data_IF_420573758209
#
_entry.id   IF_420573758209
#
_cell.length_a   1.000
_cell.length_b   1.000
_cell.length_c   1.000
_cell.angle_alpha   90.00
_cell.angle_beta   90.00
_cell.angle_gamma   90.00
#
_symmetry.space_group_name_H-M   'P 1'
#
loop_
_entity.id
_entity.type
_entity.pdbx_description
1 polymer ?
#
# COMPACT_ATOMS: atom_id res chain seq x y z
N UNK A 1 51.92 34.61 53.89
CA UNK A 1 50.77 33.79 53.93
C UNK A 1 50.29 32.65 53.28
N UNK A 2 50.15 31.33 53.46
CA UNK A 2 49.37 30.27 53.64
C UNK A 2 49.75 29.74 52.06
N UNK A 3 50.33 28.24 51.84
CA UNK A 3 50.18 27.29 50.82
C UNK A 3 49.22 26.39 50.34
N UNK A 4 49.09 25.92 49.22
CA UNK A 4 48.43 24.13 49.19
C UNK A 4 47.14 24.57 48.61
N UNK A 5 46.74 23.79 47.73
CA UNK A 5 46.73 22.85 47.03
C UNK A 5 45.52 21.80 46.41
N UNK A 6 45.49 20.74 45.20
CA UNK A 6 45.27 20.25 44.67
C UNK A 6 43.76 21.20 44.03
N UNK A 7 42.79 20.56 43.49
CA UNK A 7 42.86 18.79 42.59
C UNK A 7 41.83 18.79 41.98
N UNK A 8 42.73 17.73 40.55
CA UNK A 8 42.21 17.46 39.36
C UNK A 8 40.85 16.74 39.58
N UNK A 9 39.70 16.92 38.90
CA UNK A 9 38.42 16.07 39.08
C UNK A 9 37.62 16.15 37.91
N UNK A 10 37.89 14.91 37.27
CA UNK A 10 37.47 14.51 35.63
C UNK A 10 35.82 14.32 36.35
N UNK A 11 35.19 15.15 35.79
CA UNK A 11 33.63 14.36 35.32
C UNK A 11 33.13 13.51 34.94
N UNK A 12 32.62 12.32 35.08
CA UNK A 12 32.20 11.02 34.23
C UNK A 12 31.23 11.73 33.36
N UNK A 13 31.35 11.33 32.09
CA UNK A 13 30.08 11.80 31.09
C UNK A 13 29.12 9.83 31.47
N UNK A 14 28.22 10.55 32.04
CA UNK A 14 27.15 9.44 31.80
C UNK A 14 26.57 9.63 30.89
N UNK A 15 26.67 8.57 29.94
CA UNK A 15 25.96 9.01 28.74
C UNK A 15 25.08 7.57 28.49
N UNK A 16 23.44 8.23 29.04
CA UNK A 16 22.67 7.52 29.02
C UNK A 16 22.28 6.85 27.66
N UNK A 17 22.63 5.73 27.01
CA UNK A 17 22.45 4.76 25.75
C UNK A 17 20.80 4.09 26.18
N UNK A 18 19.78 5.32 25.67
CA UNK A 18 18.33 4.69 25.67
C UNK A 18 18.29 4.31 24.13
N UNK A 19 18.87 2.57 24.38
CA UNK A 19 18.73 1.65 23.61
C UNK A 19 17.21 1.78 23.15
N UNK A 20 16.75 2.95 22.42
CA UNK A 20 15.41 2.27 21.64
C UNK A 20 15.48 1.23 21.17
N UNK A 21 14.82 0.22 21.43
CA UNK A 21 14.59 -1.16 21.15
C UNK A 21 13.26 -0.56 20.31
N UNK A 22 13.59 -0.18 18.88
CA UNK A 22 12.80 -0.09 17.45
C UNK A 22 11.81 -1.39 18.10
N UNK A 23 10.83 -1.37 18.19
CA UNK A 23 9.78 -2.66 18.23
C UNK A 23 9.64 -2.75 16.60
N UNK A 24 10.53 -3.73 15.81
CA UNK A 24 10.28 -4.28 14.64
C UNK A 24 9.36 -5.41 15.13
N UNK A 25 8.41 -4.88 14.58
CA UNK A 25 7.49 -6.35 14.51
C UNK A 25 8.01 -7.70 13.97
N UNK A 26 7.56 -8.36 13.68
CA UNK A 26 7.39 -9.89 13.13
C UNK A 26 7.85 -9.49 11.66
N UNK A 27 8.78 -10.13 11.71
CA UNK A 27 9.76 -10.15 10.11
C UNK A 27 8.19 -10.88 9.02
N UNK A 28 8.35 -10.04 8.23
CA UNK A 28 6.93 -10.52 7.33
C UNK A 28 7.30 -10.83 6.44
N UNK A 29 6.98 -12.31 6.73
CA UNK A 29 6.98 -13.31 5.48
C UNK A 29 7.98 -12.57 3.98
N UNK A 30 9.09 -13.08 3.71
CA UNK A 30 9.40 -12.37 2.63
C UNK A 30 8.32 -12.91 0.89
N UNK A 31 7.36 -13.66 1.45
CA UNK A 31 6.16 -13.92 0.45
C UNK A 31 5.18 -12.73 0.74
N UNK A 32 4.89 -12.25 1.41
CA UNK A 32 3.99 -11.21 1.97
C UNK A 32 4.42 -9.48 1.37
N UNK A 33 5.72 -9.37 1.42
CA UNK A 33 5.93 -8.08 1.93
C UNK A 33 6.08 -7.75 -0.38
N UNK A 34 6.29 -8.34 -0.71
CA UNK A 34 6.12 -8.27 -2.48
C UNK A 34 4.36 -7.52 -2.57
N UNK A 35 3.23 -8.54 -2.08
CA UNK A 35 1.79 -7.79 -2.57
C UNK A 35 1.53 -6.66 -1.54
N UNK A 36 2.43 -6.26 -0.43
CA UNK A 36 2.34 -4.93 -0.01
C UNK A 36 2.95 -3.64 -0.37
N UNK A 37 4.08 -3.94 -0.87
CA UNK A 37 4.72 -3.08 -1.91
C UNK A 37 4.00 -2.85 -3.18
N UNK A 38 3.73 -3.72 -3.97
CA UNK A 38 2.96 -3.49 -5.00
C UNK A 38 1.95 -3.02 -5.28
N UNK A 39 1.34 -3.26 -3.63
CA UNK A 39 -0.46 -2.30 -3.52
C UNK A 39 0.03 -0.72 -3.17
N UNK A 40 0.85 -0.60 -2.65
CA UNK A 40 1.00 0.67 -2.30
C UNK A 40 1.34 1.41 -3.90
N UNK A 41 2.44 0.90 -4.95
CA UNK A 41 2.96 1.21 -5.72
C UNK A 41 1.28 1.37 -6.72
N UNK A 42 0.45 0.88 -6.74
CA UNK A 42 -0.90 0.28 -7.74
C UNK A 42 -1.60 1.78 -7.10
N UNK A 43 -1.52 2.45 -5.50
CA UNK A 43 -2.17 3.53 -5.12
C UNK A 43 -1.72 4.53 -5.34
N UNK A 44 -0.15 4.73 -5.59
CA UNK A 44 0.65 5.66 -6.08
C UNK A 44 -0.06 6.27 -7.07
N UNK A 45 -0.77 5.64 -8.29
CA UNK A 45 -1.44 6.30 -9.06
C UNK A 45 -2.98 7.11 -8.98
N UNK A 46 -3.62 7.04 -7.67
CA UNK A 46 -4.40 7.34 -7.21
C UNK A 46 -4.76 8.93 -7.21
N UNK A 47 -3.60 9.48 -6.93
CA UNK A 47 -4.20 11.40 -6.89
C UNK A 47 -3.80 11.62 -8.42
N UNK A 48 -3.02 10.69 -9.41
CA UNK A 48 -2.90 11.30 -10.57
C UNK A 48 -4.11 11.29 -11.42
N UNK A 49 -4.86 9.69 -11.30
CA UNK A 49 -6.42 9.17 -11.85
C UNK A 49 -7.30 10.47 -11.18
N UNK A 50 -7.31 10.74 -9.97
CA UNK A 50 -8.63 11.72 -9.55
C UNK A 50 -8.35 13.22 -9.84
N UNK A 51 -7.27 13.73 -10.22
CA UNK A 51 -6.49 15.32 -10.67
C UNK A 51 -7.34 14.98 -12.39
N UNK A 52 -6.57 14.21 -12.46
CA UNK A 52 -7.27 13.60 -14.36
C UNK A 52 -8.80 13.67 -14.46
N UNK A 53 -9.81 13.08 -13.67
CA UNK A 53 -11.21 12.97 -13.49
C UNK A 53 -11.57 14.63 -13.14
N UNK A 54 -10.96 14.67 -12.16
CA UNK A 54 -11.80 16.34 -11.92
C UNK A 54 -11.78 17.36 -13.20
N UNK A 55 -10.80 17.11 -13.53
CA UNK A 55 -10.71 17.74 -15.14
C UNK A 55 -11.72 18.02 -15.88
N UNK A 56 -11.56 16.28 -16.14
CA UNK A 56 -12.28 16.00 -17.57
C UNK A 56 -14.08 15.50 -17.30
N UNK A 57 -14.38 15.57 -15.60
CA UNK A 57 -15.62 15.47 -15.29
C UNK A 57 -16.27 13.85 -15.41
N UNK A 58 -15.20 13.17 -15.32
CA UNK A 58 -15.23 11.99 -15.42
C UNK A 58 -15.59 11.31 -13.99
N UNK A 59 -16.25 10.32 -14.09
CA UNK A 59 -17.03 9.70 -12.70
C UNK A 59 -15.51 9.11 -11.81
N UNK A 60 -15.27 8.85 -10.63
CA UNK A 60 -14.94 8.01 -9.96
C UNK A 60 -14.55 6.46 -10.37
N UNK A 61 -16.65 6.26 -10.71
CA UNK A 61 -16.76 4.71 -10.66
C UNK A 61 -16.39 4.27 -12.73
N UNK A 62 -15.39 3.53 -13.21
CA UNK A 62 -15.51 3.31 -14.60
C UNK A 62 -15.74 1.96 -14.55
N UNK A 63 -17.12 1.34 -14.60
CA UNK A 63 -16.85 -0.11 -14.61
C UNK A 63 -16.74 -0.57 -16.19
N UNK A 64 -16.70 -0.26 -16.96
CA UNK A 64 -16.01 -0.85 -18.20
C UNK A 64 -14.48 -1.07 -17.82
N UNK A 65 -13.91 -0.08 -17.38
CA UNK A 65 -12.65 -0.34 -17.28
C UNK A 65 -12.57 -1.11 -16.30
N UNK A 66 -13.24 -1.42 -15.08
CA UNK A 66 -12.67 -2.35 -13.84
C UNK A 66 -13.14 -3.39 -14.33
N UNK A 67 -13.90 -3.36 -15.22
CA UNK A 67 -14.48 -5.12 -15.71
C UNK A 67 -12.76 -5.46 -16.46
N UNK A 68 -12.38 -4.94 -17.24
CA UNK A 68 -11.32 -5.18 -17.78
C UNK A 68 -9.73 -5.05 -17.18
N UNK A 69 -9.80 -4.39 -15.62
CA UNK A 69 -8.56 -4.55 -15.09
C UNK A 69 -9.06 -6.46 -14.06
N UNK A 70 -10.13 -6.65 -14.05
CA UNK A 70 -10.72 -7.86 -13.62
C UNK A 70 -10.82 -9.27 -14.17
N UNK A 71 -10.86 -8.48 -15.58
CA UNK A 71 -10.42 -9.75 -16.80
C UNK A 71 -9.36 -10.30 -16.96
N UNK A 72 -8.25 -9.28 -16.69
CA UNK A 72 -6.80 -8.95 -17.04
C UNK A 72 -6.31 -9.94 -15.79
N UNK A 73 -6.48 -9.61 -14.54
CA UNK A 73 -6.31 -10.32 -13.38
C UNK A 73 -7.07 -12.36 -13.55
N UNK A 74 -7.95 -12.50 -14.14
CA UNK A 74 -8.69 -13.65 -13.95
C UNK A 74 -7.37 -14.10 -15.29
N UNK A 75 -7.12 -13.92 -16.20
CA UNK A 75 -6.68 -14.33 -17.03
C UNK A 75 -5.04 -14.60 -16.43
N UNK A 76 -4.44 -13.98 -15.75
CA UNK A 76 -2.98 -13.61 -15.47
C UNK A 76 -3.08 -14.91 -14.55
N UNK A 77 -3.96 -14.96 -13.42
CA UNK A 77 -4.92 -15.83 -12.90
C UNK A 77 -3.81 -17.05 -13.14
N UNK A 78 -4.83 -17.75 -14.46
CA UNK A 78 -4.87 -18.81 -14.75
C UNK A 78 -3.56 -19.30 -15.51
N UNK A 79 -2.53 -18.16 -15.86
CA UNK A 79 -1.51 -18.38 -16.75
C UNK A 79 -0.13 -18.82 -15.63
N UNK A 80 -0.34 -17.87 -14.77
CA UNK A 80 0.71 -18.47 -13.69
C UNK A 80 -0.02 -19.14 -12.43
N UNK A 81 -0.98 -20.16 -12.46
CA UNK A 81 -1.07 -21.25 -11.76
C UNK A 81 -1.62 -21.13 -10.54
N UNK A 82 -2.12 -19.90 -10.28
CA UNK A 82 -3.03 -19.28 -9.08
C UNK A 82 -4.39 -19.35 -9.43
N UNK A 83 -5.36 -19.82 -7.99
CA UNK A 83 -6.76 -19.45 -7.78
C UNK A 83 -7.52 -17.94 -9.06
N UNK A 84 -8.35 -17.93 -9.73
CA UNK A 84 -8.58 -17.02 -9.99
C UNK A 84 -9.50 -16.23 -9.34
N UNK A 85 -10.45 -16.96 -8.46
CA UNK A 85 -11.64 -16.18 -7.84
C UNK A 85 -11.03 -15.58 -6.92
N UNK A 86 -9.50 -15.91 -5.97
CA UNK A 86 -8.82 -15.25 -5.52
C UNK A 86 -8.16 -13.71 -5.38
N UNK A 87 -7.37 -14.35 -6.47
CA UNK A 87 -7.07 -13.15 -7.11
C UNK A 87 -8.09 -12.14 -8.02
N UNK A 88 -9.79 -12.26 -8.50
CA UNK A 88 -10.75 -11.11 -8.33
C UNK A 88 -11.24 -10.85 -7.14
N UNK A 89 -10.89 -11.59 -5.86
CA UNK A 89 -11.40 -11.08 -4.99
C UNK A 89 -10.11 -9.82 -4.45
N UNK A 90 -9.40 -10.18 -4.85
CA UNK A 90 -7.97 -9.50 -4.34
C UNK A 90 -7.81 -8.12 -4.99
N UNK A 91 -8.34 -8.37 -5.94
CA UNK A 91 -8.34 -6.85 -7.22
C UNK A 91 -9.53 -6.08 -7.29
N UNK A 92 -10.28 -6.71 -6.79
CA UNK A 92 -11.52 -5.81 -6.27
C UNK A 92 -11.30 -5.23 -5.23
N UNK A 93 -10.66 -5.26 -3.94
CA UNK A 93 -9.97 -4.29 -3.25
C UNK A 93 -8.45 -3.58 -3.55
N UNK A 94 -8.13 -3.87 -4.91
CA UNK A 94 -7.74 -3.14 -4.98
C UNK A 94 -8.00 -1.59 -6.01
N UNK A 95 -9.24 -1.82 -6.57
CA UNK A 95 -10.00 -1.12 -7.20
C UNK A 95 -10.65 -0.17 -6.49
N UNK A 96 -11.33 -1.00 -5.08
CA UNK A 96 -11.89 0.26 -4.25
C UNK A 96 -11.06 1.19 -3.14
N UNK A 97 -9.70 0.13 -3.24
CA UNK A 97 -8.85 1.27 -2.77
C UNK A 97 -8.21 2.51 -2.91
N UNK A 98 -8.28 2.52 -4.52
CA UNK A 98 -7.85 3.16 -5.22
C UNK A 98 -8.97 3.89 -5.11
N UNK A 99 -10.03 3.91 -5.60
CA UNK A 99 -11.19 4.88 -5.56
C UNK A 99 -11.38 5.55 -3.88
N UNK A 100 -11.21 4.72 -2.94
CA UNK A 100 -10.84 5.92 -1.56
C UNK A 100 -9.90 6.79 -1.60
N UNK A 101 -8.81 6.89 -2.07
CA UNK A 101 -7.82 7.98 -2.83
C UNK A 101 -8.74 9.22 -3.03
N UNK A 102 -9.25 8.73 -4.12
CA UNK A 102 -10.08 9.88 -5.38
C UNK A 102 -11.18 10.25 -4.74
N UNK A 103 -11.94 9.64 -4.37
CA UNK A 103 -13.04 10.52 -3.59
C UNK A 103 -12.90 11.31 -2.52
N UNK A 104 -11.44 10.69 -1.60
CA UNK A 104 -11.08 11.67 -0.60
C UNK A 104 -10.46 12.81 -1.02
N UNK A 105 -9.50 13.20 -2.47
CA UNK A 105 -9.32 14.07 -3.11
C UNK A 105 -10.25 15.17 -3.54
N UNK A 106 -11.22 14.27 -4.12
CA UNK A 106 -12.38 15.37 -4.96
C UNK A 106 -13.34 15.64 -3.58
N UNK A 107 -13.58 15.37 -3.00
CA UNK A 107 -13.87 15.71 -1.35
C UNK A 107 -13.18 16.78 -0.91
N UNK A 108 -11.90 16.70 -0.70
CA UNK A 108 -11.14 17.94 -0.32
C UNK A 108 -11.13 19.07 -1.41
N UNK A 109 -11.12 19.22 -2.49
CA UNK A 109 -11.21 19.52 -3.31
C UNK A 109 -12.72 20.71 -3.76
N UNK A 110 -13.50 19.90 -3.42
CA UNK A 110 -15.21 20.65 -3.47
C UNK A 110 -15.04 21.60 -2.09
N UNK A 111 -14.44 20.96 -1.14
CA UNK A 111 -14.39 21.84 0.64
C UNK A 111 -12.88 22.69 0.63
N UNK A 112 -12.29 22.90 -0.71
CA UNK A 112 -10.92 23.49 -0.34
C UNK A 112 -10.64 23.96 -1.75
N UNK A 113 -11.25 24.60 -3.10
CA UNK A 113 -11.21 24.87 -4.13
C UNK A 113 -9.62 25.37 -4.36
N UNK A 114 -8.86 26.24 -3.47
CA UNK A 114 -7.37 26.55 -4.00
C UNK A 114 -6.44 25.41 -4.03
N UNK A 115 -6.87 24.10 -3.14
CA UNK A 115 -6.00 22.75 -3.22
C UNK A 115 -6.01 21.93 -4.21
N UNK A 116 -6.87 22.08 -5.51
CA UNK A 116 -7.18 21.37 -6.48
C UNK A 116 -5.88 21.66 -7.62
N UNK A 117 -5.43 20.58 -8.15
CA UNK A 117 -4.95 20.33 -9.10
C UNK A 117 -4.58 21.75 -10.57
N UNK A 118 -4.19 22.37 -10.59
CA UNK A 118 -4.42 23.87 -12.03
C UNK A 118 -4.37 23.11 -13.10
N UNK A 119 -4.01 22.22 -13.33
CA UNK A 119 -3.60 21.32 -14.83
C UNK A 119 -3.98 19.79 -14.78
N UNK A 120 -4.81 19.24 -15.46
CA UNK A 120 -5.12 17.29 -15.98
C UNK A 120 -3.63 16.62 -15.85
N UNK A 121 -3.24 16.36 -14.99
CA UNK A 121 -2.27 15.24 -15.50
C UNK A 121 -2.93 14.33 -16.50
N UNK A 122 -1.24 13.20 -17.26
CA UNK A 122 -1.72 12.38 -18.30
C UNK A 122 -2.28 10.93 -17.37
N UNK A 123 -3.54 10.75 -17.84
CA UNK A 123 -4.54 9.76 -17.84
C UNK A 123 -3.89 8.31 -18.16
N UNK A 124 -3.43 8.48 -19.45
CA UNK A 124 -2.65 7.18 -20.28
C UNK A 124 -1.56 6.41 -19.88
N UNK A 125 -0.75 7.32 -18.98
CA UNK A 125 0.17 7.20 -18.08
C UNK A 125 0.02 6.68 -16.91
N UNK A 126 -1.25 6.83 -15.92
CA UNK A 126 -1.51 6.17 -15.28
C UNK A 126 -2.38 4.63 -15.42
N UNK A 127 -2.98 4.72 -16.60
CA UNK A 127 -3.50 3.56 -17.08
C UNK A 127 -2.75 2.84 -17.78
N UNK A 128 -1.50 2.94 -18.35
CA UNK A 128 -0.89 1.91 -18.49
C UNK A 128 -0.22 1.49 -16.87
N UNK A 129 0.77 2.63 -16.15
CA UNK A 129 0.88 1.82 -14.41
C UNK A 129 0.14 0.36 -14.13
N UNK A 130 -1.38 0.95 -14.34
CA UNK A 130 -2.36 0.20 -13.73
C UNK A 130 -2.38 -1.22 -14.16
N UNK A 131 -1.95 -1.39 -15.66
CA UNK A 131 -2.30 -2.81 -16.50
C UNK A 131 -0.69 -3.47 -16.50
N UNK A 132 0.52 -2.70 -16.37
CA UNK A 132 1.70 -3.30 -15.88
C UNK A 132 1.48 -3.83 -14.04
N UNK A 133 1.12 -3.13 -13.42
CA UNK A 133 1.26 -3.78 -11.90
C UNK A 133 -0.05 -4.81 -11.68
N UNK A 134 -0.76 -4.88 -12.20
CA UNK A 134 -1.95 -5.99 -12.31
C UNK A 134 -1.90 -7.64 -12.93
N UNK A 135 -0.13 -8.25 -13.65
CA UNK A 135 -0.06 -9.26 -14.11
C UNK A 135 1.20 -9.61 -12.81
N UNK A 136 1.90 -8.22 -11.90
CA UNK A 136 2.80 -8.51 -11.26
C UNK A 136 2.15 -8.57 -9.55
N UNK A 137 0.69 -7.71 -9.44
CA UNK A 137 0.13 -8.17 -8.07
C UNK A 137 -0.11 -9.08 -7.97
N UNK A 138 -0.77 -10.13 -9.10
CA UNK A 138 -1.42 -11.17 -9.10
C UNK A 138 -0.46 -12.81 -9.23
N UNK A 139 0.53 -12.52 -9.69
CA UNK A 139 1.97 -12.75 -9.46
C UNK A 139 2.61 -13.02 -7.81
N UNK A 140 2.50 -11.71 -7.48
CA UNK A 140 2.65 -11.97 -6.19
C UNK A 140 2.13 -12.22 -5.19
N UNK A 141 0.67 -12.04 -5.36
CA UNK A 141 -0.32 -13.11 -4.79
C UNK A 141 0.14 -14.54 -4.83
N UNK A 142 -0.01 -15.26 -6.35
CA UNK A 142 0.35 -16.05 -5.93
C UNK A 142 1.84 -17.06 -5.50
N UNK A 143 2.41 -16.47 -5.25
CA UNK A 143 3.81 -16.45 -4.74
C UNK A 143 4.08 -16.32 -3.20
N UNK A 144 2.88 -15.59 -2.91
CA UNK A 144 2.39 -15.72 -1.77
C UNK A 144 1.80 -16.76 -0.69
N UNK A 145 0.53 -17.45 -1.58
CA UNK A 145 0.40 -18.79 -1.91
C UNK A 145 -0.54 -18.16 -0.54
N UNK A 146 -2.36 -19.42 0.07
CA UNK A 146 -3.01 -19.38 0.89
C UNK A 146 -2.52 -18.64 2.46
N UNK A 147 -3.44 -17.82 3.22
CA UNK A 147 -2.93 -17.20 4.41
C UNK A 147 -2.16 -17.76 5.34
N UNK A 148 -1.33 -18.56 6.06
CA UNK A 148 -0.93 -19.32 7.08
C UNK A 148 -1.46 -18.53 8.59
N UNK A 149 -1.46 -19.44 9.14
CA UNK A 149 -1.77 -18.34 10.72
C UNK A 149 -0.62 -17.38 11.15
N UNK A 150 -1.41 -16.78 11.88
CA UNK A 150 -0.55 -15.24 11.68
C UNK A 150 -0.55 -14.08 10.41
N UNK A 151 -1.37 -14.51 9.52
CA UNK A 151 -0.95 -13.90 8.01
C UNK A 151 -1.67 -12.61 8.25
N UNK A 152 -2.89 -12.23 9.29
CA UNK A 152 -3.17 -10.85 9.45
C UNK A 152 -2.61 -9.93 10.43
N UNK A 153 -1.49 -10.42 11.31
CA UNK A 153 -1.04 -9.69 11.96
C UNK A 153 0.41 -9.26 11.51
N UNK A 154 0.82 -10.30 10.57
CA UNK A 154 2.05 -10.50 9.83
C UNK A 154 2.21 -8.71 8.63
N UNK A 155 0.46 -9.22 7.99
CA UNK A 155 0.18 -8.13 6.75
C UNK A 155 -0.18 -7.09 7.49
N UNK A 156 -0.93 -6.20 8.65
CA UNK A 156 -0.63 -5.22 9.13
C UNK A 156 0.46 -4.42 9.86
N UNK A 157 1.45 -4.94 10.08
CA UNK A 157 2.78 -4.85 10.26
C UNK A 157 3.63 -4.65 8.83
N UNK A 158 3.22 -5.60 7.81
CA UNK A 158 3.94 -4.92 6.81
C UNK A 158 3.25 -3.50 6.15
N UNK A 159 1.85 -3.26 6.54
CA UNK A 159 1.12 -2.61 5.48
C UNK A 159 1.56 -1.38 6.61
N UNK A 160 1.81 -1.49 7.71
CA UNK A 160 2.01 -0.10 8.56
C UNK A 160 3.80 0.33 8.24
N UNK A 161 4.58 -0.61 8.20
CA UNK A 161 6.14 -0.27 7.62
C UNK A 161 6.08 0.37 6.18
N UNK A 162 5.10 -0.35 5.22
CA UNK A 162 5.43 0.37 3.80
C UNK A 162 4.37 2.10 3.67
N UNK A 163 3.45 1.72 4.91
CA UNK A 163 2.95 3.22 5.30
C UNK A 163 3.59 4.25 5.34
N UNK A 164 4.37 3.59 6.70
CA UNK A 164 5.54 4.75 7.04
C UNK A 164 6.69 5.04 6.09
N UNK A 165 7.39 4.05 5.59
CA UNK A 165 8.59 4.49 4.63
C UNK A 165 8.18 5.09 3.27
N UNK A 166 6.52 5.19 2.81
CA UNK A 166 6.04 5.70 2.09
C UNK A 166 5.78 7.32 2.34
N UNK A 167 5.20 7.37 3.63
CA UNK A 167 4.74 8.93 4.54
C UNK A 167 3.54 8.99 4.11
N UNK A 168 2.69 8.01 3.53
CA UNK A 168 1.58 7.57 3.34
C UNK A 168 0.60 8.80 4.59
N UNK A 169 -0.34 8.87 3.85
CA UNK A 169 -1.17 9.98 5.07
C UNK A 169 -2.49 9.26 5.18
N UNK A 170 -3.32 9.74 6.30
CA UNK A 170 -4.25 9.06 6.75
C UNK A 170 -5.24 8.29 5.19
N UNK A 171 -5.65 8.95 3.95
CA UNK A 171 -6.11 8.22 3.24
C UNK A 171 -5.60 7.12 2.64
N UNK A 172 -4.09 7.66 2.29
CA UNK A 172 -3.46 6.48 1.65
C UNK A 172 -3.21 4.93 2.73
N UNK A 173 -2.91 5.22 4.08
CA UNK A 173 -3.26 4.20 4.87
C UNK A 173 -4.40 3.47 5.25
N UNK A 174 -5.33 4.40 5.34
CA UNK A 174 -7.06 3.77 4.79
C UNK A 174 -7.16 2.31 3.50
N UNK A 175 -6.27 3.40 2.50
CA UNK A 175 -6.34 2.88 1.16
C UNK A 175 -5.64 1.34 1.08
N UNK A 176 -4.42 1.36 1.63
CA UNK A 176 -3.34 0.48 1.72
C UNK A 176 -4.21 -0.63 2.77
N UNK A 177 -4.47 -0.20 3.70
CA UNK A 177 -5.63 -1.28 4.87
C UNK A 177 -6.75 -2.38 3.21
N UNK A 178 -7.37 -1.22 3.32
CA UNK A 178 -8.96 -1.72 2.06
C UNK A 178 -7.97 -2.82 1.12
N UNK A 179 -6.96 -2.33 0.57
CA UNK A 179 -6.78 -2.78 -0.72
C UNK A 179 -5.75 -4.33 -0.76
N UNK A 180 -5.68 -5.16 0.94
CA UNK A 180 -5.35 -6.12 1.21
C UNK A 180 -6.29 -6.97 2.01
N UNK A 181 -7.75 -6.68 1.88
CA UNK A 181 -8.32 -7.24 2.48
C UNK A 181 -8.75 -8.57 2.18
N UNK A 182 -8.89 -8.88 1.37
CA UNK A 182 -8.74 -10.44 0.90
C UNK A 182 -7.30 -11.38 0.91
N UNK A 183 -6.23 -10.76 1.05
CA UNK A 183 -4.61 -11.17 1.26
C UNK A 183 -5.14 -13.17 1.94
N UNK A 184 -5.30 -12.58 3.11
CA UNK A 184 -5.44 -13.56 4.17
C UNK A 184 -7.02 -14.60 4.22
N UNK A 185 -7.59 -14.63 3.69
CA UNK A 185 -8.85 -15.45 2.77
C UNK A 185 -7.93 -16.61 2.50
N UNK A 186 -8.00 -17.41 2.78
CA UNK A 186 -6.85 -18.68 1.86
C UNK A 186 -8.42 -18.76 0.99
N UNK A 187 -7.51 -19.29 -0.09
CA UNK A 187 -7.88 -19.79 -1.36
C UNK A 187 -8.41 -21.00 -0.97
N UNK A 188 -9.44 -21.83 -1.54
CA UNK A 188 -9.69 -23.44 -1.68
C UNK A 188 -8.85 -24.19 -2.65
N UNK A 189 -8.00 -25.12 -1.75
CA UNK A 189 -7.52 -26.03 -2.40
C UNK A 189 -8.34 -26.85 -3.32
N UNK A 190 -8.59 -27.26 -5.07
CA UNK A 190 -9.18 -28.04 -5.64
C UNK A 190 -8.32 -29.52 -4.96
N UNK A 191 -9.53 -30.05 -4.71
CA UNK A 191 -9.60 -31.79 -3.98
C UNK A 191 -8.97 -32.03 -5.20
N UNK A 192 -7.60 -33.37 -4.88
CA UNK A 192 -7.28 -33.77 -5.85
C UNK A 192 -8.03 -35.35 -6.17
#
# INVERSE_FOLDING_TARGET
MRVLAAAVASALVLACATAASARTGPPVSPALAPVVELSADRLATAELIAAAKWHSGEPVEAPEREAQVLAQAERSARLLGGDPAFALAFMRDQIEANKVIQRGRHADWYAHPERRPRRAPDLAGARADLDRLTPALVGALADAGPGAPGCEAELAGAAHRVAAERGLDGSGRTALAVSLASVCAGWAQPAT
#
